data_IF_148882998675
#
_entry.id   IF_148882998675
#
_cell.length_a   1.000
_cell.length_b   1.000
_cell.length_c   1.000
_cell.angle_alpha   90.00
_cell.angle_beta   90.00
_cell.angle_gamma   90.00
#
_symmetry.space_group_name_H-M   'P 1'
#
loop_
_entity.id
_entity.type
_entity.pdbx_description
1 polymer ?
#
# COMPACT_ATOMS: atom_id res chain seq x y z
N UNK A 1 -6.90 17.14 7.67
CA UNK A 1 -6.07 16.22 6.58
C UNK A 1 -5.52 15.24 7.08
N UNK A 2 -5.84 14.00 7.10
CA UNK A 2 -5.20 12.52 7.82
C UNK A 2 -3.74 12.31 7.16
N UNK A 3 -3.26 12.39 8.60
CA UNK A 3 -1.78 11.67 7.84
C UNK A 3 -2.11 9.95 7.83
N UNK A 4 -2.16 9.35 7.16
CA UNK A 4 -2.73 8.01 6.96
C UNK A 4 -1.57 6.85 7.23
N UNK A 5 -0.05 7.16 7.62
CA UNK A 5 1.29 6.50 8.44
C UNK A 5 0.42 5.50 9.39
N UNK A 6 0.91 4.12 9.11
CA UNK A 6 0.52 3.70 10.32
C UNK A 6 -1.10 2.50 10.06
N UNK A 7 -1.55 3.33 9.52
CA UNK A 7 -2.81 2.70 9.15
C UNK A 7 -3.08 1.03 8.24
N UNK A 8 -3.88 0.62 8.83
CA UNK A 8 -3.84 -1.00 8.75
C UNK A 8 -4.65 -0.86 6.90
N UNK A 9 -3.80 -2.01 6.34
CA UNK A 9 -4.41 -1.86 5.32
C UNK A 9 -5.21 -3.55 5.02
N UNK A 10 -6.00 -3.78 4.22
CA UNK A 10 -7.12 -4.79 4.88
C UNK A 10 -7.17 -5.40 2.94
N UNK A 11 -7.59 -6.51 2.49
CA UNK A 11 -8.07 -6.79 1.48
C UNK A 11 -9.78 -6.60 1.44
N UNK A 12 -10.43 -6.79 0.60
CA UNK A 12 -11.59 -6.98 0.60
C UNK A 12 -12.52 -8.73 0.94
N UNK A 13 -11.20 -9.47 1.33
CA UNK A 13 -12.05 -10.55 1.93
C UNK A 13 -11.43 -10.32 3.66
N UNK A 14 -11.23 -9.34 3.94
CA UNK A 14 -11.01 -8.71 4.91
C UNK A 14 -10.08 -8.91 6.00
N UNK A 15 -8.88 -9.26 5.41
CA UNK A 15 -7.96 -9.96 5.59
C UNK A 15 -6.38 -8.86 6.12
N UNK A 16 -6.17 -8.54 6.58
CA UNK A 16 -4.90 -7.29 7.24
C UNK A 16 -3.69 -8.05 6.34
N UNK A 17 -3.22 -6.92 5.57
CA UNK A 17 -2.40 -7.59 4.88
C UNK A 17 -1.05 -6.78 5.01
N UNK A 18 -1.12 -5.87 5.79
CA UNK A 18 0.25 -5.00 6.65
C UNK A 18 -0.29 -3.49 6.58
N UNK A 19 0.47 -2.69 7.03
CA UNK A 19 0.37 -1.08 7.62
C UNK A 19 0.80 -0.54 6.42
N UNK A 20 0.47 0.98 6.06
CA UNK A 20 0.65 2.10 5.72
C UNK A 20 1.93 2.65 5.91
N UNK A 21 3.12 2.24 5.40
CA UNK A 21 4.16 3.00 5.40
C UNK A 21 4.88 4.33 5.29
N UNK A 22 3.96 4.58 4.10
CA UNK A 22 4.47 5.67 3.31
C UNK A 22 3.83 6.05 2.56
N UNK A 23 3.14 7.53 1.67
CA UNK A 23 2.58 8.00 0.81
C UNK A 23 3.05 8.89 0.04
N UNK A 24 2.50 9.38 -1.28
CA UNK A 24 2.31 9.95 -2.24
C UNK A 24 1.31 10.80 -2.59
N UNK A 25 1.68 11.71 -3.76
CA UNK A 25 0.30 12.06 -4.22
C UNK A 25 -0.39 10.84 -4.70
N UNK A 26 -0.06 10.17 -5.47
CA UNK A 26 -1.00 9.02 -6.15
C UNK A 26 -0.66 7.30 -5.83
N UNK A 27 -0.13 7.28 -4.82
CA UNK A 27 0.69 5.71 -4.71
C UNK A 27 0.56 5.76 -3.06
N UNK A 28 0.56 4.95 -2.85
CA UNK A 28 0.61 4.40 -0.97
C UNK A 28 2.03 3.20 -0.99
N UNK A 29 2.77 3.38 -0.14
CA UNK A 29 3.90 2.53 0.16
C UNK A 29 3.11 1.57 1.72
N UNK A 30 3.22 0.42 1.46
CA UNK A 30 2.61 -0.62 2.28
C UNK A 30 3.43 -1.92 2.51
N UNK A 31 3.75 -1.48 4.43
CA UNK A 31 4.64 -2.48 5.09
C UNK A 31 4.13 -4.15 4.64
N UNK A 32 4.55 -4.77 4.49
CA UNK A 32 3.98 -6.60 4.09
C UNK A 32 5.00 -7.19 4.88
N UNK A 33 4.35 -8.71 5.53
CA UNK A 33 5.07 -9.75 6.39
C UNK A 33 5.66 -9.50 7.52
N UNK A 34 6.15 -9.67 8.35
CA UNK A 34 6.95 -9.60 10.00
C UNK A 34 7.85 -10.03 10.23
N UNK A 35 8.84 -9.07 10.89
CA UNK A 35 10.25 -9.27 10.94
C UNK A 35 10.24 -10.12 11.08
N UNK A 36 11.71 -10.66 10.70
CA UNK A 36 12.40 -9.99 10.14
C UNK A 36 12.13 -9.96 8.26
N UNK A 37 11.01 -10.78 8.06
CA UNK A 37 11.13 -10.78 6.59
C UNK A 37 10.23 -9.55 6.09
N UNK A 38 10.35 -8.22 6.31
CA UNK A 38 9.33 -7.38 6.02
C UNK A 38 9.59 -7.00 4.50
N UNK A 39 8.51 -6.48 3.81
CA UNK A 39 8.69 -5.95 2.50
C UNK A 39 7.83 -4.79 2.67
N UNK A 40 8.32 -3.76 1.59
CA UNK A 40 7.70 -2.88 1.20
C UNK A 40 6.82 -3.05 -0.02
N UNK A 41 5.53 -2.53 -0.48
CA UNK A 41 5.00 -2.36 -1.34
C UNK A 41 4.17 -1.29 -1.67
N UNK A 42 4.41 -0.98 -3.25
CA UNK A 42 3.57 0.21 -3.70
C UNK A 42 2.65 -0.12 -4.90
N UNK A 43 1.31 0.55 -3.93
CA UNK A 43 -0.08 0.46 -4.47
C UNK A 43 -0.29 2.29 -5.39
N UNK A 44 -0.87 1.63 -6.24
CA UNK A 44 -2.01 3.56 -6.59
C UNK A 44 -2.95 3.23 -5.78
N UNK A 45 -2.93 5.00 -5.11
CA UNK A 45 -4.20 4.97 -4.60
C UNK A 45 -5.87 4.76 -5.36
N UNK A 46 -5.99 4.99 -6.31
CA UNK A 46 -6.98 4.39 -7.00
C UNK A 46 -7.61 3.22 -6.90
N UNK A 47 -6.96 2.09 -6.17
CA UNK A 47 -6.76 1.08 -5.98
C UNK A 47 -7.45 0.72 -4.57
N UNK A 48 -7.47 2.22 -3.69
CA UNK A 48 -7.79 1.83 -2.21
C UNK A 48 -9.26 3.31 -2.10
N UNK A 49 -9.82 2.33 -0.73
CA UNK A 49 -10.61 3.28 -0.11
C UNK A 49 -10.06 3.61 1.51
N UNK A 50 -10.20 4.50 2.02
CA UNK A 50 -9.41 5.23 3.10
C UNK A 50 -10.18 5.18 4.17
N UNK A 51 -10.22 5.02 4.99
CA UNK A 51 -11.55 5.39 6.55
C UNK A 51 -10.47 5.53 7.29
N UNK A 52 -10.82 7.28 7.28
CA UNK A 52 -9.92 7.48 8.31
C UNK A 52 -10.82 7.61 9.50
N UNK A 53 -12.03 6.90 10.01
CA UNK A 53 -12.29 6.28 11.92
C UNK A 53 -11.71 5.25 11.72
N UNK A 54 -11.65 4.32 11.20
CA UNK A 54 -11.17 2.91 11.78
C UNK A 54 -10.09 2.96 10.93
N UNK A 55 -9.16 4.14 11.08
CA UNK A 55 -8.04 4.15 10.36
C UNK A 55 -7.56 2.98 9.76
N UNK A 56 -7.79 2.78 8.41
CA UNK A 56 -8.17 1.48 7.37
C UNK A 56 -7.69 1.81 6.43
N UNK A 57 -7.60 1.45 5.40
CA UNK A 57 -7.10 1.42 3.97
C UNK A 57 -7.60 -0.22 3.53
N UNK A 58 -8.72 -0.33 2.74
CA UNK A 58 -9.19 -1.25 1.91
C UNK A 58 -8.34 -0.91 0.70
N UNK A 59 -8.03 -2.01 0.32
CA UNK A 59 -7.19 -2.66 -0.83
C UNK A 59 -8.40 -3.24 -1.78
N UNK A 60 -8.52 -2.99 -3.34
CA UNK A 60 -9.78 -3.45 -4.45
C UNK A 60 -8.87 -4.84 -4.81
N UNK A 61 -8.19 -5.71 -4.12
CA UNK A 61 -6.97 -6.49 -5.09
C UNK A 61 -7.05 -7.64 -4.07
N UNK A 62 -6.61 -8.54 -4.39
CA UNK A 62 -6.30 -10.11 -3.34
C UNK A 62 -4.96 -9.89 -2.52
N UNK A 63 -4.92 -10.28 -2.14
CA UNK A 63 -3.40 -10.80 -1.41
C UNK A 63 -2.43 -11.31 -2.09
N UNK A 64 -2.51 -12.11 -3.31
CA UNK A 64 -1.64 -12.71 -4.42
C UNK A 64 -1.66 -11.62 -5.02
N UNK A 65 -2.16 -10.63 -5.54
CA UNK A 65 -2.23 -9.50 -6.75
C UNK A 65 -1.14 -8.46 -6.19
N UNK A 66 -1.47 -8.26 -4.56
CA UNK A 66 -0.35 -7.61 -3.76
C UNK A 66 1.01 -7.79 -3.63
N UNK A 67 1.01 -9.19 -3.42
CA UNK A 67 2.31 -10.06 -3.40
C UNK A 67 3.36 -9.41 -5.03
N UNK A 68 2.51 -9.26 -5.76
CA UNK A 68 2.97 -8.86 -7.30
C UNK A 68 3.27 -7.41 -7.47
N UNK A 69 3.03 -6.92 -6.51
CA UNK A 69 3.08 -5.17 -6.77
C UNK A 69 4.79 -5.31 -6.46
N UNK A 70 5.42 -3.85 -7.09
CA UNK A 70 6.40 -3.59 -6.71
C UNK A 70 7.36 -3.36 -5.51
N UNK A 71 8.20 -3.85 -5.76
CA UNK A 71 9.26 -3.65 -4.35
C UNK A 71 9.67 -2.49 -3.92
N UNK A 72 9.58 -1.55 -2.89
CA UNK A 72 9.87 -0.54 -2.87
C UNK A 72 10.97 -0.18 -1.54
N UNK A 73 11.70 0.79 -1.37
CA UNK A 73 13.01 0.41 -0.06
C UNK A 73 12.33 1.15 1.05
N UNK A 74 12.66 0.51 1.74
CA UNK A 74 11.95 1.13 3.19
C UNK A 74 12.77 2.67 3.52
N UNK A 75 12.27 3.76 4.03
CA UNK A 75 12.69 4.94 4.32
C UNK A 75 13.33 5.91 3.06
N UNK A 76 12.67 5.29 2.17
CA UNK A 76 12.97 6.06 0.29
C UNK A 76 11.36 6.43 0.41
N UNK A 77 11.36 7.86 -0.25
CA UNK A 77 10.11 8.40 -0.75
C UNK A 77 9.33 7.30 -1.90
N UNK A 78 8.05 7.45 -1.87
CA UNK A 78 7.61 6.53 -2.93
C UNK A 78 7.70 7.14 -4.23
N UNK A 79 7.65 6.74 -5.46
CA UNK A 79 7.93 7.06 -6.52
C UNK A 79 6.77 6.56 -7.64
N UNK A 80 5.89 7.87 -7.31
CA UNK A 80 4.37 7.62 -8.30
C UNK A 80 4.56 7.38 -9.90
N UNK A 81 6.35 7.71 -10.48
CA UNK A 81 5.99 7.03 -11.63
C UNK A 81 6.16 5.28 -12.04
N UNK A 82 7.16 5.20 -11.02
CA UNK A 82 7.17 3.52 -10.86
C UNK A 82 6.16 2.99 -10.42
N UNK A 83 5.44 3.22 -9.60
CA UNK A 83 3.94 2.42 -9.12
C UNK A 83 3.15 2.23 -10.42
N UNK A 84 3.00 3.76 -10.74
CA UNK A 84 2.20 3.61 -11.99
C UNK A 84 2.67 3.30 -13.38
N UNK A 85 3.82 2.93 -13.43
CA UNK A 85 4.28 2.40 -15.09
C UNK A 85 3.91 0.85 -14.31
N UNK A 86 4.55 0.50 -13.45
CA UNK A 86 3.89 -1.48 -13.17
C UNK A 86 2.53 -1.82 -13.21
N UNK A 87 1.89 -0.93 -12.67
CA UNK A 87 0.37 -1.32 -12.64
C UNK A 87 -0.47 -0.60 -14.08
N UNK A 88 0.72 -0.53 -15.04
CA UNK A 88 -0.01 -0.02 -16.52
C UNK A 88 -0.73 1.38 -16.30
N UNK A 89 -0.59 1.96 -15.53
CA UNK A 89 -1.56 3.54 -15.35
C UNK A 89 -0.71 4.96 -15.57
N UNK A 90 -0.07 4.32 -16.44
CA UNK A 90 1.02 6.12 -17.40
C UNK A 90 -0.14 6.36 -18.67
#
# INVERSE_FOLDING_TARGET
>A
MGNIHGYRVMTTEGKTVGHVAGESETALMVECGTWPRKVWRGLPKRYTSIDHEERSVLIQMSKEMLARSPKLKQGVAVDDEAVASWWGLD
#
